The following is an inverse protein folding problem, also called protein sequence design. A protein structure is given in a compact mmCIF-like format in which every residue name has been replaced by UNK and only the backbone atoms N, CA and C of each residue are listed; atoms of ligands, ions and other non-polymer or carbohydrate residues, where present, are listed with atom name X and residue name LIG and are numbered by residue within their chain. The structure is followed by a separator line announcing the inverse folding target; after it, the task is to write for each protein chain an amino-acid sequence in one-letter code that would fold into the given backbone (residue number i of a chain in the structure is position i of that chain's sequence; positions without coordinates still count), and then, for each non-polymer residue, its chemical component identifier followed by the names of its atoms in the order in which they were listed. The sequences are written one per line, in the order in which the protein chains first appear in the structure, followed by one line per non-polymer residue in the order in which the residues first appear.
data_IF_276610315481
#
_entry.id   IF_276610315481
#
_cell.length_a   1.000
_cell.length_b   1.000
_cell.length_c   1.000
_cell.angle_alpha   90.00
_cell.angle_beta   90.00
_cell.angle_gamma   90.00
#
_symmetry.space_group_name_H-M   'P 1'
#
loop_
_entity.id
_entity.type
_entity.pdbx_description
1 polymer ?
#
# COMPACT_ATOMS: atom_id res chain seq x y z
N UNK A 1 -33.13 32.65 3.43
CA UNK A 1 -32.90 31.07 4.05
C UNK A 1 -32.13 30.78 2.72
N UNK A 2 -32.02 31.39 1.70
CA UNK A 2 -31.22 30.79 0.38
C UNK A 2 -30.15 30.52 0.23
N UNK A 3 -29.43 31.01 1.18
CA UNK A 3 -28.05 31.17 1.17
C UNK A 3 -27.28 29.66 2.28
N UNK A 4 -28.40 29.36 3.22
CA UNK A 4 -28.10 28.06 3.56
C UNK A 4 -28.01 26.71 2.43
N UNK A 5 -29.47 26.64 1.59
CA UNK A 5 -29.75 25.49 1.12
C UNK A 5 -27.96 25.29 -0.18
N UNK A 6 -27.93 27.12 -0.49
CA UNK A 6 -27.01 26.83 -1.37
C UNK A 6 -25.34 26.33 -1.17
N UNK A 7 -25.29 26.11 0.30
CA UNK A 7 -23.75 25.63 1.03
C UNK A 7 -24.44 24.49 1.15
N UNK A 8 -25.17 23.82 1.74
CA UNK A 8 -25.67 22.47 1.55
C UNK A 8 -25.38 21.54 0.72
N UNK A 9 -25.28 21.93 -0.56
CA UNK A 9 -25.82 21.48 -2.12
C UNK A 9 -24.43 21.40 -2.39
N UNK A 10 -23.15 22.38 -2.15
CA UNK A 10 -21.76 22.55 -2.28
C UNK A 10 -21.26 21.77 -1.09
N UNK A 11 -21.22 21.75 -0.12
CA UNK A 11 -21.17 20.75 0.92
C UNK A 11 -21.21 19.13 0.26
N UNK A 12 -22.55 19.11 0.18
CA UNK A 12 -22.72 17.27 -0.72
C UNK A 12 -21.57 16.71 -1.58
N UNK A 13 -21.45 17.95 -2.51
CA UNK A 13 -20.85 17.33 -3.84
C UNK A 13 -18.92 17.08 -3.35
N UNK A 14 -18.56 18.65 -2.20
CA UNK A 14 -16.76 18.38 -1.99
C UNK A 14 -16.62 17.34 -0.84
N UNK A 15 -17.68 17.59 -0.16
CA UNK A 15 -17.50 16.30 1.11
C UNK A 15 -16.77 14.58 0.42
N UNK A 16 -17.69 14.56 -0.43
CA UNK A 16 -17.20 13.03 -0.66
C UNK A 16 -15.64 13.09 -1.11
N UNK A 17 -15.43 13.94 -2.13
CA UNK A 17 -14.04 14.10 -2.59
C UNK A 17 -13.08 14.22 -2.14
N UNK A 18 -13.07 14.60 -0.71
CA UNK A 18 -12.26 15.39 0.24
C UNK A 18 -12.03 14.30 1.34
N UNK A 19 -12.86 13.15 1.65
CA UNK A 19 -12.59 12.05 2.16
C UNK A 19 -12.27 11.13 1.54
N UNK A 20 -12.42 10.67 -0.23
CA UNK A 20 -11.73 10.09 -0.39
C UNK A 20 -9.85 10.57 -0.73
N UNK A 21 -9.87 11.72 -0.63
CA UNK A 21 -8.06 12.69 -0.44
C UNK A 21 -7.91 11.73 1.03
N UNK A 22 -8.38 12.22 1.89
CA UNK A 22 -7.88 11.86 3.42
C UNK A 22 -8.05 10.48 3.36
N UNK A 23 -8.40 9.21 2.64
CA UNK A 23 -8.54 7.94 2.85
C UNK A 23 -7.23 7.29 2.11
N UNK A 24 -7.36 8.19 1.25
CA UNK A 24 -5.78 7.87 0.13
C UNK A 24 -4.23 7.94 1.06
N UNK A 25 -4.54 9.10 1.37
CA UNK A 25 -3.49 9.80 2.41
C UNK A 25 -3.27 8.86 3.18
N UNK A 26 -4.19 8.19 3.95
CA UNK A 26 -4.29 7.16 5.00
C UNK A 26 -3.68 6.14 4.51
N UNK A 27 -3.56 5.78 3.72
CA UNK A 27 -3.78 4.73 2.71
C UNK A 27 -1.78 4.48 2.15
N UNK A 28 -1.38 5.67 1.78
CA UNK A 28 -0.30 5.87 2.04
C UNK A 28 0.75 5.49 2.83
N UNK A 29 0.02 5.76 4.17
CA UNK A 29 1.40 5.35 5.34
C UNK A 29 1.54 3.90 5.40
N UNK A 30 0.36 2.81 4.81
CA UNK A 30 1.14 1.65 4.93
C UNK A 30 2.14 1.44 3.91
N UNK A 31 2.25 1.95 2.73
CA UNK A 31 3.06 2.06 1.48
C UNK A 31 4.37 2.18 2.31
N UNK A 32 4.07 3.31 3.30
CA UNK A 32 5.86 3.88 4.14
C UNK A 32 5.98 2.86 4.98
N UNK A 33 5.49 2.27 5.50
CA UNK A 33 5.31 1.20 6.35
C UNK A 33 5.96 -0.26 5.70
N UNK A 34 5.18 -0.61 4.43
CA UNK A 34 5.65 -1.28 3.72
C UNK A 34 7.31 -1.49 2.86
N UNK A 35 8.01 0.12 3.08
CA UNK A 35 8.89 -0.02 2.36
C UNK A 35 10.03 -0.37 3.09
N UNK A 36 10.04 -0.55 4.80
CA UNK A 36 10.93 -1.13 5.18
C UNK A 36 11.02 -2.79 4.86
N UNK A 37 9.48 -3.52 4.81
CA UNK A 37 9.43 -4.87 4.19
C UNK A 37 10.44 -5.15 2.53
N UNK A 38 10.36 -4.01 2.16
CA UNK A 38 11.38 -4.11 0.76
C UNK A 38 12.43 -3.89 0.80
N UNK A 39 12.77 -3.00 1.95
CA UNK A 39 14.11 -3.47 2.14
C UNK A 39 14.83 -4.77 2.64
N UNK A 40 13.95 -5.36 3.63
CA UNK A 40 14.35 -6.36 4.31
C UNK A 40 14.20 -7.72 2.79
N UNK A 41 13.84 -7.78 2.01
CA UNK A 41 13.21 -8.62 0.62
C UNK A 41 14.39 -8.21 -0.26
N UNK A 42 15.40 -6.74 -0.48
CA UNK A 42 16.54 -6.38 -1.06
C UNK A 42 17.46 -6.89 -0.25
N UNK A 43 18.12 -6.53 0.62
CA UNK A 43 19.10 -7.42 1.48
C UNK A 43 19.23 -8.92 1.37
N UNK A 44 18.34 -9.30 1.71
CA UNK A 44 18.27 -10.99 1.57
C UNK A 44 18.41 -11.49 0.02
N UNK A 45 17.80 -10.84 -1.07
CA UNK A 45 17.62 -11.71 -2.39
C UNK A 45 18.82 -11.04 -2.88
N UNK A 46 19.77 -10.23 -2.39
CA UNK A 46 21.28 -9.61 -2.30
C UNK A 46 22.07 -10.76 -1.62
N UNK A 47 21.93 -10.98 -0.43
CA UNK A 47 22.99 -12.11 0.19
C UNK A 47 22.63 -13.50 -0.31
N UNK A 48 21.49 -13.65 -0.93
CA UNK A 48 21.18 -15.03 -1.61
C UNK A 48 21.67 -15.20 -2.73
N UNK A 49 21.66 -14.07 -3.62
CA UNK A 49 22.05 -13.77 -5.09
C UNK A 49 20.86 -14.06 -5.65
N UNK A 50 19.43 -14.35 -5.02
CA UNK A 50 18.28 -14.56 -6.05
C UNK A 50 17.24 -13.90 -5.35
N UNK A 51 15.82 -13.57 -6.03
CA UNK A 51 14.41 -13.30 -5.12
C UNK A 51 14.03 -14.84 -5.02
N UNK A 52 14.11 -16.27 -6.12
CA UNK A 52 13.34 -17.09 -5.99
C UNK A 52 13.65 -17.65 -4.44
N UNK A 53 14.85 -17.34 -3.46
CA UNK A 53 15.56 -17.52 -2.50
C UNK A 53 14.86 -17.11 -1.66
N UNK A 54 14.43 -16.36 -1.35
CA UNK A 54 13.72 -15.24 -0.58
C UNK A 54 11.77 -15.93 -0.21
N UNK A 55 12.04 -16.00 1.11
CA UNK A 55 10.65 -16.85 1.76
C UNK A 55 10.58 -15.73 2.80
N UNK A 56 9.34 -16.09 3.31
CA UNK A 56 8.76 -15.73 4.84
C UNK A 56 9.56 -15.25 6.09
N UNK A 57 10.58 -16.36 5.81
CA UNK A 57 11.24 -17.12 7.15
C UNK A 57 12.57 -16.13 7.22
N UNK A 58 13.15 -16.39 6.15
CA UNK A 58 14.70 -15.88 5.97
C UNK A 58 14.34 -14.45 5.75
N UNK A 59 13.52 -13.52 5.92
CA UNK A 59 13.82 -11.90 5.51
C UNK A 59 14.05 -11.12 7.28
N UNK A 60 13.89 -12.10 8.21
CA UNK A 60 13.73 -11.63 9.28
C UNK A 60 13.32 -10.21 10.03
N UNK A 61 12.37 -10.27 8.75
CA UNK A 61 11.17 -8.78 9.46
C UNK A 61 9.88 -9.18 9.87
N UNK A 62 10.13 -8.48 10.93
CA UNK A 62 8.66 -8.54 11.88
C UNK A 62 7.98 -7.09 11.65
N UNK A 63 6.91 -7.06 11.53
CA UNK A 63 5.89 -6.49 11.36
C UNK A 63 5.14 -5.69 12.57
N UNK A 64 5.10 -5.03 13.11
CA UNK A 64 3.74 -4.69 13.81
C UNK A 64 3.01 -3.77 13.12
N UNK A 65 1.38 -3.44 13.98
CA UNK A 65 0.58 -3.46 13.38
C UNK A 65 0.48 -1.65 13.76
N UNK A 66 0.23 -0.88 12.54
CA UNK A 66 -0.02 0.85 12.57
C UNK A 66 -1.68 0.86 12.89
N UNK A 67 -1.60 2.74 13.16
CA UNK A 67 -3.26 2.86 13.40
C UNK A 67 -4.18 2.62 11.31
N UNK A 68 -3.16 2.47 10.38
CA UNK A 68 -3.36 2.93 9.23
C UNK A 68 -3.19 1.87 8.23
N UNK A 69 -2.31 0.74 8.87
CA UNK A 69 -1.65 -0.21 8.28
C UNK A 69 -1.86 -1.69 9.31
N UNK A 70 -2.99 -2.60 8.40
CA UNK A 70 -3.25 -3.84 9.85
C UNK A 70 -2.15 -5.01 9.30
N UNK A 71 -2.09 -5.07 8.10
CA UNK A 71 -0.49 -6.55 8.00
C UNK A 71 0.53 -6.37 7.01
N UNK A 72 1.54 -6.63 6.93
CA UNK A 72 2.37 -6.28 5.95
C UNK A 72 2.94 -8.25 5.92
N UNK A 73 3.05 -9.08 4.85
CA UNK A 73 3.29 -10.37 4.75
C UNK A 73 4.02 -10.44 3.48
N UNK A 74 5.47 -11.47 3.90
CA UNK A 74 6.15 -11.46 2.64
C UNK A 74 6.03 -12.86 1.96
N UNK A 75 5.63 -13.21 1.26
CA UNK A 75 4.96 -14.00 0.27
C UNK A 75 6.36 -14.63 -0.12
N UNK A 76 6.43 -15.68 -0.79
CA UNK A 76 7.54 -16.22 -1.86
C UNK A 76 8.20 -15.80 -2.77
N UNK A 77 9.12 -15.41 -3.36
CA UNK A 77 9.97 -14.86 -4.19
C UNK A 77 10.25 -13.53 -3.63
N UNK A 78 10.00 -13.24 -2.17
CA UNK A 78 9.91 -11.81 -1.77
C UNK A 78 8.42 -10.71 -2.32
N UNK A 79 7.37 -11.17 -2.67
CA UNK A 79 6.15 -10.87 -2.77
C UNK A 79 5.67 -10.31 -1.45
N UNK A 80 5.48 -9.53 -1.48
CA UNK A 80 4.88 -7.89 -0.16
C UNK A 80 3.38 -7.83 -0.59
N UNK A 81 2.64 -8.30 0.41
CA UNK A 81 1.15 -8.14 0.66
C UNK A 81 0.89 -6.87 1.92
N UNK A 82 0.43 -5.80 1.67
CA UNK A 82 -0.08 -4.45 2.89
C UNK A 82 -1.25 -4.65 2.39
N UNK A 83 -1.72 -4.60 3.57
CA UNK A 83 -3.51 -4.37 4.08
C UNK A 83 -3.67 -3.12 5.05
N UNK A 84 -4.48 -2.41 4.74
CA UNK A 84 -4.75 -1.23 5.19
C UNK A 84 -5.71 -1.23 5.85
N UNK A 85 -5.44 -0.68 7.32
CA UNK A 85 -6.70 -0.18 8.24
C UNK A 85 -7.50 0.97 8.54
N UNK A 86 -8.35 1.09 7.10
CA UNK A 86 -9.14 2.09 6.84
C UNK A 86 -10.69 1.86 7.62
N UNK A 87 -11.17 2.87 8.20
CA UNK A 87 -12.54 2.17 8.76
C UNK A 87 -13.76 2.20 7.43
N UNK A 88 -13.41 2.93 6.19
CA UNK A 88 -14.38 3.09 5.26
C UNK A 88 -14.01 2.05 3.80
N UNK A 89 -12.64 1.08 3.53
CA UNK A 89 -12.67 0.60 2.55
C UNK A 89 -11.27 -0.10 2.87
N UNK A 90 -10.93 -1.32 3.39
CA UNK A 90 -9.55 -1.49 3.05
C UNK A 90 -8.66 -1.81 2.03
N UNK A 91 -7.94 -1.27 1.91
CA UNK A 91 -7.02 -1.67 0.47
C UNK A 91 -6.05 -2.54 0.65
N UNK A 92 -5.97 -3.59 -0.16
CA UNK A 92 -4.75 -4.40 -0.18
C UNK A 92 -3.99 -3.66 -1.25
N UNK A 93 -2.57 -3.63 -1.39
CA UNK A 93 -1.72 -3.54 -1.71
C UNK A 93 -0.64 -4.72 -2.11
N UNK A 94 -0.58 -4.67 -3.46
CA UNK A 94 0.83 -6.15 -3.67
C UNK A 94 1.89 -5.89 -4.50
N UNK A 95 3.14 -5.74 -3.87
CA UNK A 95 4.31 -5.35 -4.38
C UNK A 95 5.35 -6.68 -5.00
N UNK A 96 5.57 -6.58 -6.02
CA UNK A 96 6.07 -7.77 -6.92
C UNK A 96 7.45 -7.07 -7.28
N UNK A 97 9.10 -7.94 -6.78
CA UNK A 97 10.08 -7.28 -6.80
C UNK A 97 10.52 -7.89 -8.19
N UNK A 98 11.24 -7.07 -8.97
CA UNK A 98 11.35 -7.49 -10.39
C UNK A 98 12.98 -7.30 -10.27
N UNK A 99 14.09 -8.37 -10.61
CA UNK A 99 15.26 -8.27 -10.89
C UNK A 99 16.00 -7.29 -12.02
N UNK A 100 16.53 -6.48 -11.87
CA UNK A 100 17.43 -5.57 -12.58
C UNK A 100 18.57 -5.98 -12.54
N UNK A 101 19.89 -5.45 -14.00
CA UNK A 101 20.94 -5.07 -13.59
C UNK A 101 20.99 -4.23 -12.48
N UNK A 102 21.74 -4.22 -11.59
CA UNK A 102 22.14 -2.99 -10.44
C UNK A 102 21.51 -3.32 -9.21
N UNK A 103 20.41 -3.61 -9.05
CA UNK A 103 19.11 -3.74 -8.17
C UNK A 103 17.56 -4.72 -8.20
N UNK A 104 16.85 -3.99 -7.55
CA UNK A 104 15.22 -4.44 -7.87
C UNK A 104 14.49 -3.10 -7.58
N UNK A 105 13.71 -3.78 -9.25
CA UNK A 105 12.21 -2.60 -8.90
C UNK A 105 11.15 -3.66 -8.46
N UNK A 106 9.97 -2.35 -8.50
CA UNK A 106 9.48 -3.13 -7.02
C UNK A 106 8.07 -2.66 -8.42
N UNK A 107 7.01 -3.41 -8.41
CA UNK A 107 5.70 -3.08 -9.24
C UNK A 107 4.26 -3.38 -8.17
N UNK A 108 3.90 -2.18 -7.81
CA UNK A 108 3.21 -2.18 -7.09
C UNK A 108 1.61 -2.33 -7.96
N UNK A 109 0.54 -3.24 -7.53
CA UNK A 109 -1.06 -3.31 -7.89
C UNK A 109 -2.26 -3.72 -6.96
N UNK A 110 -2.85 -3.39 -7.07
CA UNK A 110 -4.41 -3.57 -6.42
C UNK A 110 -5.04 -4.85 -7.21
N UNK A 111 -5.92 -5.15 -6.25
CA UNK A 111 -6.43 -6.68 -7.00
C UNK A 111 -7.95 -6.10 -7.77
N UNK A 112 -8.33 -6.39 -8.28
CA UNK A 112 -9.59 -6.36 -9.23
C UNK A 112 -10.77 -5.72 -8.52
N UNK A 113 -11.32 -4.83 -8.68
CA UNK A 113 -12.62 -3.93 -7.55
C UNK A 113 -12.18 -3.57 -6.65
N UNK A 114 -10.87 -3.22 -6.19
CA UNK A 114 -10.64 -2.01 -5.33
C UNK A 114 -11.07 -0.25 -6.24
N UNK A 115 -11.39 0.38 -5.11
CA UNK A 115 -12.01 1.85 -6.02
C UNK A 115 -10.15 2.47 -6.38
N UNK A 116 -9.95 3.09 -6.88
CA UNK A 116 -9.22 3.61 -7.64
C UNK A 116 -8.85 4.70 -7.22
N UNK A 117 -9.63 5.66 -6.47
CA UNK A 117 -9.59 6.62 -6.10
C UNK A 117 -8.81 6.69 -4.87
N UNK A 118 -8.86 6.03 -4.06
CA UNK A 118 -8.17 5.53 -2.62
C UNK A 118 -6.74 5.49 -2.83
N UNK A 119 -6.49 4.61 -3.70
CA UNK A 119 -5.30 4.30 -4.61
C UNK A 119 -4.26 5.80 -5.30
N UNK A 120 -3.09 5.30 -4.41
CA UNK A 120 -1.74 6.45 -5.13
C UNK A 120 -1.51 6.17 -6.54
N UNK A 121 -0.91 7.21 -7.55
CA UNK A 121 -0.98 6.66 -9.05
C UNK A 121 -0.14 5.57 -9.20
N UNK A 122 0.92 5.67 -8.38
CA UNK A 122 2.44 4.53 -8.62
C UNK A 122 1.72 3.27 -7.98
N UNK A 123 0.24 2.86 -7.75
CA UNK A 123 -0.28 1.49 -7.15
C UNK A 123 -1.40 0.81 -8.17
N UNK A 124 -1.81 2.35 -9.03
CA UNK A 124 -2.86 2.08 -10.20
C UNK A 124 -2.66 1.06 -10.92
#
# INVERSE_FOLDING_TARGET
MIVIAIIGILISIALPAYLDYVARAKNMECLNVAAGAKLSVSETAQDRGSLSLVTATNTGYSFSASSYCASIDIGASGVITATTSTANAPVTFTFRPRSIPGGLEWDCSVPNGTNLTLVPAECR
#
